data_IF_283232082159
#
_entry.id   IF_283232082159
#
_cell.length_a   1.000
_cell.length_b   1.000
_cell.length_c   1.000
_cell.angle_alpha   90.00
_cell.angle_beta   90.00
_cell.angle_gamma   90.00
#
_symmetry.space_group_name_H-M   'P 1'
#
loop_
_entity.id
_entity.type
_entity.pdbx_description
1 polymer ?
#
# COMPACT_ATOMS: atom_id res chain seq x y z
N UNK A 1 3.00 6.11 -25.12
CA UNK A 1 2.94 4.59 -24.68
C UNK A 1 2.66 4.32 -23.71
N UNK A 2 1.58 4.23 -23.68
CA UNK A 2 1.20 3.52 -22.20
C UNK A 2 1.57 2.04 -21.54
N UNK A 3 2.57 2.22 -20.91
CA UNK A 3 2.64 0.52 -20.19
C UNK A 3 1.30 -0.27 -20.43
N UNK A 4 1.08 -1.15 -20.73
CA UNK A 4 -0.46 -2.71 -20.98
C UNK A 4 -0.05 -3.54 -19.68
N UNK A 5 0.37 -3.34 -18.64
CA UNK A 5 0.77 -4.35 -17.78
C UNK A 5 -0.55 -4.26 -16.43
N UNK A 6 -1.06 -5.08 -15.35
CA UNK A 6 -1.92 -4.21 -14.60
C UNK A 6 -0.40 -4.73 -13.54
N UNK A 7 -0.45 -3.86 -12.25
CA UNK A 7 0.23 -4.12 -11.15
C UNK A 7 0.63 -5.02 -10.85
N UNK A 8 -0.40 -5.85 -11.19
CA UNK A 8 -0.82 -7.55 -10.06
C UNK A 8 0.13 -8.60 -11.15
N UNK A 9 0.03 -8.33 -12.53
CA UNK A 9 1.09 -9.29 -13.53
C UNK A 9 2.47 -8.75 -13.35
N UNK A 10 3.08 -7.71 -12.78
CA UNK A 10 4.26 -7.10 -12.60
C UNK A 10 5.22 -7.74 -11.88
N UNK A 11 4.11 -8.24 -10.64
CA UNK A 11 4.60 -9.05 -9.24
C UNK A 11 4.52 -10.71 -9.18
N UNK A 12 3.37 -11.06 -10.47
CA UNK A 12 3.98 -12.39 -10.64
C UNK A 12 4.86 -12.56 -11.68
N UNK A 13 5.21 -11.66 -12.40
CA UNK A 13 6.86 -11.96 -13.41
C UNK A 13 8.06 -11.79 -12.68
N UNK A 14 8.18 -11.41 -11.53
CA UNK A 14 9.71 -11.24 -10.85
C UNK A 14 9.71 -12.63 -10.05
N UNK A 15 9.00 -13.60 -9.73
CA UNK A 15 8.94 -14.95 -9.32
C UNK A 15 9.56 -15.99 -10.58
N UNK A 16 9.31 -15.60 -11.91
CA UNK A 16 10.04 -16.41 -12.85
C UNK A 16 11.71 -16.16 -12.86
N UNK A 17 13.01 -16.97 -12.25
CA UNK A 17 14.20 -17.23 -12.46
C UNK A 17 14.02 -19.01 -12.68
N UNK A 18 14.80 -19.46 -13.73
CA UNK A 18 15.26 -21.05 -13.89
C UNK A 18 15.26 -21.51 -12.71
N UNK A 19 14.69 -22.71 -12.07
CA UNK A 19 14.57 -23.61 -11.12
C UNK A 19 15.74 -24.17 -11.51
N UNK A 20 17.02 -24.23 -10.40
CA UNK A 20 17.84 -24.99 -9.97
C UNK A 20 17.74 -25.91 -8.98
N UNK A 21 17.10 -27.25 -9.43
CA UNK A 21 17.25 -28.21 -8.33
C UNK A 21 18.56 -28.80 -7.64
N UNK A 22 18.33 -28.77 -6.37
CA UNK A 22 18.98 -28.82 -5.42
C UNK A 22 17.96 -29.76 -4.24
N UNK A 23 17.65 -30.53 -4.01
CA UNK A 23 16.94 -31.56 -3.19
C UNK A 23 18.09 -31.52 -2.35
N UNK A 24 17.46 -30.62 -0.41
CA UNK A 24 17.27 -31.73 0.65
C UNK A 24 16.06 -30.82 1.57
N UNK A 25 15.40 -31.56 1.58
CA UNK A 25 14.20 -31.89 2.39
C UNK A 25 14.70 -31.84 4.12
N UNK A 26 14.68 -30.55 4.42
CA UNK A 26 14.72 -30.82 5.98
C UNK A 26 13.72 -31.11 6.71
N UNK A 27 13.52 -31.71 8.02
CA UNK A 27 12.29 -32.08 8.18
C UNK A 27 12.08 -30.43 9.36
N UNK A 28 10.21 -30.31 8.77
CA UNK A 28 9.78 -29.16 9.46
C UNK A 28 10.00 -28.80 11.06
N UNK A 29 10.71 -27.55 11.23
CA UNK A 29 11.12 -26.75 12.40
C UNK A 29 9.37 -26.86 12.69
N UNK A 30 8.90 -27.08 13.87
CA UNK A 30 7.93 -26.89 14.63
C UNK A 30 7.51 -25.85 14.49
N UNK A 31 6.68 -25.02 14.06
CA UNK A 31 6.12 -23.59 13.86
C UNK A 31 6.42 -22.96 15.31
N UNK A 32 7.07 -22.43 15.76
CA UNK A 32 6.92 -21.46 17.23
C UNK A 32 5.85 -21.21 17.49
N UNK A 33 4.99 -21.03 18.36
CA UNK A 33 3.64 -20.56 18.93
C UNK A 33 3.66 -19.29 18.10
N UNK A 34 3.16 -18.33 17.10
CA UNK A 34 2.94 -17.83 16.87
C UNK A 34 2.64 -17.11 18.36
N UNK A 35 3.62 -16.18 18.95
CA UNK A 35 2.97 -15.54 20.27
C UNK A 35 1.87 -14.53 19.74
N UNK A 36 0.23 -14.99 19.78
CA UNK A 36 -0.97 -14.42 19.55
C UNK A 36 -0.75 -12.81 19.90
N UNK A 37 -0.24 -11.87 19.47
CA UNK A 37 0.01 -10.51 19.37
C UNK A 37 -1.02 -9.84 20.13
N UNK A 38 -1.38 -9.55 21.89
CA UNK A 38 -2.64 -9.71 22.05
C UNK A 38 -3.01 -7.87 21.78
N UNK A 39 -4.32 -8.33 21.18
CA UNK A 39 -4.85 -7.18 20.26
C UNK A 39 -5.43 -6.02 21.25
N UNK A 40 -3.99 -5.25 21.52
CA UNK A 40 -3.92 -4.12 22.46
C UNK A 40 -4.64 -3.02 21.53
N UNK A 41 -5.58 -1.97 22.72
CA UNK A 41 -6.22 -0.92 21.39
C UNK A 41 -5.07 0.43 21.62
N UNK A 42 -5.21 0.56 20.11
CA UNK A 42 -4.00 1.54 19.54
C UNK A 42 -4.89 3.30 19.31
N UNK A 43 -3.98 3.75 19.28
CA UNK A 43 -4.14 5.55 19.46
C UNK A 43 -4.46 5.73 17.77
N UNK A 44 -5.54 6.28 16.99
CA UNK A 44 -5.14 6.70 15.95
C UNK A 44 -4.24 7.27 15.98
N UNK A 45 -3.14 8.31 16.95
CA UNK A 45 -1.66 9.01 16.16
C UNK A 45 -0.68 8.13 16.22
N UNK A 46 -1.10 6.88 16.61
CA UNK A 46 -0.38 5.78 16.59
C UNK A 46 0.27 4.95 15.15
N UNK A 47 -1.05 5.51 14.34
CA UNK A 47 -1.14 5.19 12.68
C UNK A 47 -1.06 6.92 11.87
N UNK A 48 -1.07 7.90 12.78
CA UNK A 48 -0.87 8.90 11.55
C UNK A 48 0.10 8.96 10.36
N UNK A 49 -0.16 9.68 9.24
CA UNK A 49 0.02 9.49 8.23
C UNK A 49 -0.35 11.23 7.21
N UNK A 50 0.78 11.62 6.48
CA UNK A 50 0.55 12.72 5.96
C UNK A 50 0.84 13.07 4.35
N UNK A 51 0.50 13.41 3.37
CA UNK A 51 0.85 13.51 2.16
C UNK A 51 0.82 14.99 1.98
N UNK A 52 1.87 15.60 1.92
CA UNK A 52 1.89 16.81 1.27
C UNK A 52 1.94 16.78 -0.05
N UNK A 53 1.41 17.68 -1.07
CA UNK A 53 1.07 17.96 -2.51
C UNK A 53 1.56 19.82 -2.85
N UNK A 54 2.96 19.62 -3.02
CA UNK A 54 3.21 21.25 -2.99
C UNK A 54 2.70 21.98 -4.54
N UNK A 55 1.66 22.09 -5.11
CA UNK A 55 0.67 22.11 -5.73
C UNK A 55 1.46 23.77 -6.48
N UNK A 56 1.76 25.01 -5.59
CA UNK A 56 2.53 25.97 -5.76
C UNK A 56 3.49 26.29 -6.39
N UNK A 57 4.80 25.70 -5.66
CA UNK A 57 5.95 25.90 -5.53
C UNK A 57 6.26 24.71 -6.65
N UNK A 58 6.09 23.43 -7.53
CA UNK A 58 6.14 22.22 -7.93
C UNK A 58 5.15 22.47 -9.18
N UNK A 59 5.61 22.85 -10.85
CA UNK A 59 4.58 22.62 -11.50
C UNK A 59 4.76 21.14 -12.17
N UNK A 60 5.69 20.67 -12.01
CA UNK A 60 5.66 18.88 -12.37
C UNK A 60 4.77 18.11 -11.33
N UNK A 61 4.08 18.60 -10.46
CA UNK A 61 3.41 17.69 -9.73
C UNK A 61 2.01 18.49 -9.64
N UNK A 62 2.04 19.52 -9.74
CA UNK A 62 0.60 20.60 -10.56
C UNK A 62 0.02 19.32 -11.65
N UNK A 63 0.96 19.64 -12.30
CA UNK A 63 0.62 18.76 -14.03
C UNK A 63 0.23 17.18 -14.11
N UNK A 64 0.73 16.09 -13.00
CA UNK A 64 0.24 15.59 -12.85
C UNK A 64 -1.29 15.02 -12.64
N UNK A 65 -1.67 16.00 -11.76
CA UNK A 65 -2.86 16.39 -10.81
C UNK A 65 -4.11 17.96 -12.01
N UNK A 66 -3.05 18.08 -12.72
CA UNK A 66 -4.08 18.99 -13.47
C UNK A 66 -4.87 18.37 -15.05
N UNK A 67 -6.02 18.77 -15.64
CA UNK A 67 -6.66 18.04 -16.87
C UNK A 67 -5.81 19.37 -18.12
N UNK A 68 -6.20 18.90 -18.73
CA UNK A 68 -5.74 20.01 -19.72
C UNK A 68 -6.81 21.35 -20.04
N UNK A 69 -7.62 21.15 -18.71
CA UNK A 69 -8.19 22.76 -19.08
C UNK A 69 -8.18 23.30 -17.77
N UNK A 70 -6.94 23.26 -17.14
CA UNK A 70 -6.59 23.47 -15.70
C UNK A 70 -7.40 22.74 -14.28
N UNK A 71 -8.43 22.12 -14.68
CA UNK A 71 -9.53 21.62 -13.55
C UNK A 71 -8.49 20.19 -13.14
N UNK A 72 -8.82 20.14 -11.80
CA UNK A 72 -8.07 19.06 -10.94
C UNK A 72 -8.45 17.55 -11.29
N UNK A 73 -8.26 16.75 -11.68
CA UNK A 73 -8.35 15.60 -11.72
C UNK A 73 -8.43 14.77 -10.57
N UNK A 74 -9.82 14.73 -10.44
CA UNK A 74 -10.18 14.58 -8.97
C UNK A 74 -10.20 12.78 -9.17
N UNK A 75 -9.83 12.16 -9.72
CA UNK A 75 -9.88 10.29 -10.04
C UNK A 75 -8.23 10.09 -9.77
N UNK A 76 -7.47 11.32 -9.93
CA UNK A 76 -5.95 11.11 -9.30
C UNK A 76 -6.13 11.08 -7.82
N UNK A 77 -6.44 12.47 -7.36
CA UNK A 77 -6.54 12.64 -5.81
C UNK A 77 -7.32 11.26 -5.29
N UNK A 78 -7.91 10.99 -5.98
CA UNK A 78 -8.96 9.56 -4.95
C UNK A 78 -7.79 8.40 -4.92
N UNK A 79 -7.21 8.28 -6.03
CA UNK A 79 -6.15 6.95 -6.31
C UNK A 79 -5.08 7.23 -5.32
N UNK A 80 -4.67 8.30 -4.72
CA UNK A 80 -3.63 8.52 -3.82
C UNK A 80 -4.64 8.44 -2.15
N UNK A 81 -5.82 8.88 -2.28
CA UNK A 81 -6.40 8.94 -1.07
C UNK A 81 -6.28 7.23 -0.38
N UNK A 82 -6.56 6.12 -1.53
CA UNK A 82 -7.29 5.23 -1.49
C UNK A 82 -5.31 4.76 -1.08
N UNK A 83 -4.41 4.55 -1.83
CA UNK A 83 -3.35 4.37 -1.77
C UNK A 83 -3.18 4.50 -0.39
N UNK A 84 -3.28 6.08 0.40
CA UNK A 84 -2.99 6.81 1.80
C UNK A 84 -3.79 5.65 3.03
N UNK A 85 -4.88 5.94 2.37
CA UNK A 85 -5.78 4.68 3.55
C UNK A 85 -5.22 3.36 3.60
N UNK A 86 -4.70 2.83 2.56
CA UNK A 86 -3.91 1.50 2.67
C UNK A 86 -2.64 1.69 3.54
N UNK A 87 -2.36 2.26 3.71
CA UNK A 87 -0.55 2.42 4.37
C UNK A 87 -1.27 2.94 5.73
N UNK A 88 -2.18 3.91 6.10
CA UNK A 88 -2.53 3.77 7.58
C UNK A 88 -3.03 2.57 7.96
N UNK A 89 -4.14 1.86 7.21
CA UNK A 89 -4.45 0.53 7.61
C UNK A 89 -3.45 -0.53 7.91
N UNK A 90 -2.44 -0.41 7.05
CA UNK A 90 -1.08 -1.47 7.68
C UNK A 90 -0.70 -0.67 8.41
N UNK A 91 0.32 0.65 8.76
CA UNK A 91 0.59 0.51 9.97
C UNK A 91 -0.30 0.80 11.35
N UNK A 92 -1.65 1.00 11.45
CA UNK A 92 -2.36 0.94 12.58
C UNK A 92 -2.24 -0.60 12.73
N UNK A 93 -2.40 -1.63 12.02
CA UNK A 93 -2.30 -3.18 12.08
C UNK A 93 -0.99 -3.78 12.73
N UNK A 94 0.15 -3.10 11.98
CA UNK A 94 1.30 -3.62 12.55
C UNK A 94 1.88 -2.80 13.74
N UNK A 95 1.64 -2.01 14.10
CA UNK A 95 1.89 -1.18 15.13
C UNK A 95 3.30 0.06 15.10
N UNK A 96 3.07 0.72 15.55
CA UNK A 96 3.60 2.09 15.79
C UNK A 96 5.85 1.77 15.22
N UNK A 97 6.36 0.70 15.93
CA UNK A 97 7.08 0.51 15.80
C UNK A 97 8.44 -0.01 14.16
N UNK A 98 6.77 -0.13 13.42
CA UNK A 98 6.77 -0.38 11.91
C UNK A 98 7.16 0.85 11.56
N UNK A 99 8.52 0.87 10.34
CA UNK A 99 9.06 1.35 9.58
C UNK A 99 8.28 1.23 7.99
N UNK A 100 8.73 -0.12 8.08
CA UNK A 100 7.98 -0.07 6.49
C UNK A 100 7.18 -1.60 6.49
N UNK A 101 5.75 -1.54 5.26
CA UNK A 101 5.72 -2.81 5.06
C UNK A 101 6.18 -4.37 5.14
N UNK A 102 7.38 -3.95 4.47
CA UNK A 102 8.31 -5.64 4.17
C UNK A 102 7.25 -6.15 2.86
N UNK A 103 7.64 -7.30 2.81
CA UNK A 103 6.80 -8.28 1.85
C UNK A 103 5.77 -8.87 2.12
N UNK A 104 4.70 -9.03 1.07
CA UNK A 104 3.74 -9.51 2.07
C UNK A 104 3.62 -10.72 2.70
N UNK A 105 4.55 -11.49 1.70
CA UNK A 105 4.95 -13.00 1.87
C UNK A 105 5.07 -13.09 3.43
N UNK A 106 6.26 -11.92 4.03
CA UNK A 106 6.30 -11.85 5.77
C UNK A 106 5.28 -11.43 6.32
N UNK A 107 3.90 -11.25 6.10
CA UNK A 107 2.92 -10.50 6.92
C UNK A 107 1.98 -11.70 6.78
N UNK A 108 1.70 -12.61 6.01
CA UNK A 108 0.41 -13.52 6.03
C UNK A 108 -0.92 -13.27 6.17
N UNK A 109 -1.28 -11.46 5.70
CA UNK A 109 -2.57 -10.97 5.60
C UNK A 109 -2.39 -9.87 4.19
N UNK A 110 -3.19 -9.42 3.91
CA UNK A 110 -3.77 -8.05 3.08
C UNK A 110 -4.89 -7.92 3.23
N UNK A 111 -4.76 -6.12 3.49
CA UNK A 111 -5.91 -5.63 3.59
C UNK A 111 -6.27 -4.96 2.12
N UNK A 112 -7.72 -5.03 1.87
CA UNK A 112 -8.30 -4.36 1.08
C UNK A 112 -9.20 -3.64 1.26
N UNK A 113 -9.72 -2.40 0.13
CA UNK A 113 -10.61 -1.10 0.59
C UNK A 113 -12.38 -1.88 0.57
N UNK A 114 -12.87 -2.28 1.35
CA UNK A 114 -14.10 -2.74 1.42
C UNK A 114 -15.11 -1.58 0.91
N UNK A 115 -15.46 -0.38 1.21
CA UNK A 115 -15.94 0.45 -0.05
C UNK A 115 -15.61 1.93 0.56
N UNK A 116 -16.04 3.22 0.02
CA UNK A 116 -15.91 4.51 0.32
C UNK A 116 -16.75 5.34 0.26
N UNK A 117 -16.66 6.22 1.30
CA UNK A 117 -17.58 6.63 1.56
C UNK A 117 -17.94 7.82 0.38
N UNK A 118 -19.61 8.61 0.24
CA UNK A 118 -19.87 9.46 -0.59
C UNK A 118 -19.33 10.52 0.19
N UNK A 119 -18.11 11.09 -1.17
CA UNK A 119 -17.43 12.52 -1.08
C UNK A 119 -18.25 13.50 -1.96
N UNK A 120 -18.26 14.88 -1.69
CA UNK A 120 -18.83 15.39 -2.45
C UNK A 120 -17.73 17.36 -2.51
N UNK A 121 -17.72 17.20 -3.44
CA UNK A 121 -16.72 18.58 -3.61
C UNK A 121 -17.65 20.13 -3.04
N UNK A 122 -17.56 20.71 -2.80
CA UNK A 122 -18.10 22.02 -2.30
C UNK A 122 -17.39 22.89 -3.35
N UNK A 123 -18.35 23.39 -4.31
CA UNK A 123 -18.04 24.76 -5.34
C UNK A 123 -16.83 25.81 -4.76
#
# INVERSE_FOLDING_TARGET
MRAAALWSESLLKSTGGPLEDKGSRTPSQPAEPVEEDKLTPRSMHDSYSELVLPFASSVQVLEEYINASGGIRSGKLMENFDSLAGSIAYKHMLGPSVKSVGSIEDRGFYIVTASVDRHAFSP
#
